data_IF_455455350278
#
_entry.id   IF_455455350278
#
_cell.length_a   1.000
_cell.length_b   1.000
_cell.length_c   1.000
_cell.angle_alpha   90.00
_cell.angle_beta   90.00
_cell.angle_gamma   90.00
#
_symmetry.space_group_name_H-M   'P 1'
#
loop_
_entity.id
_entity.type
_entity.pdbx_description
1 polymer ?
#
# COMPACT_ATOMS: atom_id res chain seq x y z
N UNK A 1 11.20 -23.74 -12.45
CA UNK A 1 10.19 -22.87 -13.33
C UNK A 1 9.71 -23.40 -14.66
N UNK A 2 8.87 -23.34 -15.07
CA UNK A 2 8.63 -24.10 -16.74
C UNK A 2 9.62 -23.13 -17.77
N UNK A 3 8.96 -21.65 -17.25
CA UNK A 3 9.92 -20.78 -18.14
C UNK A 3 11.47 -20.35 -18.24
N UNK A 4 11.98 -21.57 -17.45
CA UNK A 4 13.65 -20.90 -17.30
C UNK A 4 14.69 -20.41 -17.87
N UNK A 5 14.19 -20.82 -19.44
CA UNK A 5 15.12 -20.66 -19.70
C UNK A 5 14.94 -19.90 -21.26
N UNK A 6 13.55 -18.98 -21.16
CA UNK A 6 13.64 -18.09 -21.56
C UNK A 6 13.11 -16.77 -21.04
N UNK A 7 13.26 -16.32 -19.59
CA UNK A 7 12.79 -15.63 -18.59
C UNK A 7 13.90 -15.48 -17.19
N UNK A 8 14.73 -14.14 -17.84
CA UNK A 8 15.58 -13.73 -16.99
C UNK A 8 15.11 -12.97 -15.58
N UNK A 9 15.26 -13.01 -14.31
CA UNK A 9 14.73 -12.05 -13.22
C UNK A 9 16.22 -11.33 -13.24
N UNK A 10 15.66 -9.83 -13.69
CA UNK A 10 16.96 -9.05 -13.98
C UNK A 10 16.27 -7.97 -12.61
N UNK A 11 17.14 -7.70 -11.35
CA UNK A 11 16.68 -6.44 -10.60
C UNK A 11 17.01 -5.48 -11.45
N UNK A 12 15.84 -4.11 -11.32
CA UNK A 12 16.02 -2.99 -12.01
C UNK A 12 16.88 -2.09 -10.82
N UNK A 13 17.38 -1.35 -12.11
CA UNK A 13 18.45 -0.34 -11.74
C UNK A 13 17.97 0.77 -11.08
N UNK A 14 16.91 1.39 -12.43
CA UNK A 14 16.63 2.67 -12.17
C UNK A 14 15.30 2.83 -11.60
N UNK A 15 14.96 3.77 -11.00
CA UNK A 15 13.71 4.20 -10.31
C UNK A 15 12.85 4.11 -10.44
N UNK A 16 11.45 3.67 -10.16
CA UNK A 16 10.02 4.01 -10.91
C UNK A 16 9.32 3.84 -10.05
N UNK A 17 8.19 4.60 -10.50
CA UNK A 17 6.84 4.33 -9.20
C UNK A 17 6.15 3.69 -10.08
N UNK A 18 6.07 2.30 -8.75
CA UNK A 18 4.81 1.10 -8.70
C UNK A 18 3.44 1.79 -8.78
N UNK A 19 2.85 1.50 -10.54
CA UNK A 19 1.63 1.62 -11.01
C UNK A 19 0.48 0.98 -9.87
N UNK A 20 -0.30 0.53 -9.30
CA UNK A 20 -0.80 -0.53 -8.54
C UNK A 20 -1.97 -0.39 -9.64
N UNK A 21 -2.57 -1.88 -10.08
CA UNK A 21 -3.50 -2.04 -11.08
C UNK A 21 -4.65 -3.30 -10.00
N UNK A 22 -5.58 -2.77 -9.73
CA UNK A 22 -6.25 -3.20 -8.86
C UNK A 22 -7.80 -2.39 -8.38
N UNK A 23 -8.42 -2.94 -7.24
CA UNK A 23 -9.36 -1.56 -6.42
C UNK A 23 -8.67 -0.73 -5.77
N UNK A 24 -9.48 -0.17 -5.36
CA UNK A 24 -8.84 2.13 -4.98
C UNK A 24 -7.76 1.46 -3.51
N UNK A 25 -6.97 2.28 -3.43
CA UNK A 25 -6.13 2.16 -2.24
C UNK A 25 -7.21 2.77 -1.19
N UNK A 26 -7.73 2.34 -0.40
CA UNK A 26 -8.22 2.73 0.83
C UNK A 26 -8.49 3.95 1.73
N UNK A 27 -8.69 4.45 2.17
CA UNK A 27 -8.26 6.27 2.51
C UNK A 27 -8.13 5.76 4.28
N UNK A 28 -7.09 6.46 4.76
CA UNK A 28 -6.89 6.60 6.30
C UNK A 28 -7.79 7.23 7.00
N UNK A 29 -8.87 8.12 6.59
CA UNK A 29 -9.31 9.22 7.20
C UNK A 29 -10.79 9.10 7.11
N UNK A 30 -11.53 7.80 6.86
CA UNK A 30 -12.96 8.08 7.09
C UNK A 30 -13.61 7.00 7.76
N UNK A 31 -12.67 5.77 8.10
CA UNK A 31 -13.65 4.98 8.77
C UNK A 31 -12.30 3.89 9.15
N UNK A 32 -12.41 3.21 10.64
CA UNK A 32 -11.55 2.52 10.95
C UNK A 32 -11.13 0.58 9.93
N UNK A 33 -12.19 1.01 9.40
CA UNK A 33 -12.07 -0.44 8.43
C UNK A 33 -11.40 0.16 7.39
N UNK A 34 -11.33 1.15 6.95
CA UNK A 34 -10.51 1.83 5.40
C UNK A 34 -9.51 1.87 5.97
N UNK A 35 -9.06 2.33 7.25
CA UNK A 35 -7.60 2.90 7.89
C UNK A 35 -6.90 1.60 8.26
N UNK A 36 -7.89 0.59 8.18
CA UNK A 36 -7.28 -0.90 8.63
C UNK A 36 -6.50 -1.78 7.50
N UNK A 37 -7.73 -1.47 6.59
CA UNK A 37 -7.20 -1.79 5.00
C UNK A 37 -6.07 -1.04 4.18
N UNK A 38 -6.00 0.20 4.51
CA UNK A 38 -5.40 0.73 4.39
C UNK A 38 -3.30 0.69 4.98
N UNK A 39 -3.40 0.08 6.10
CA UNK A 39 -2.78 -0.09 7.12
C UNK A 39 -1.90 -1.39 6.32
N UNK A 40 -3.37 -2.42 5.84
CA UNK A 40 -2.67 -3.81 5.60
C UNK A 40 -1.65 -3.20 4.15
N UNK A 41 -2.31 -2.48 3.45
CA UNK A 41 -1.47 -2.39 1.87
C UNK A 41 -0.02 -1.88 2.02
N UNK A 42 0.02 -0.76 3.10
CA UNK A 42 1.14 -0.16 3.37
C UNK A 42 2.55 -1.50 3.55
N UNK A 43 2.08 -1.72 4.80
CA UNK A 43 2.92 -2.89 5.22
C UNK A 43 3.08 -3.75 4.22
N UNK A 44 1.85 -4.25 3.18
CA UNK A 44 2.28 -5.46 2.61
C UNK A 44 3.15 -5.08 0.98
N UNK A 45 3.07 -3.50 0.83
CA UNK A 45 4.08 -3.11 -0.04
C UNK A 45 5.74 -2.75 0.37
N UNK A 46 5.46 -1.77 1.81
CA UNK A 46 6.76 -1.01 2.10
C UNK A 46 7.58 -1.96 3.00
N UNK A 47 7.16 -3.11 3.73
CA UNK A 47 8.25 -3.64 5.14
C UNK A 47 8.37 -5.10 4.13
N UNK A 48 9.66 -5.43 4.20
CA UNK A 48 10.21 -7.01 3.46
C UNK A 48 9.63 -8.22 4.86
N UNK A 49 8.52 -8.96 4.11
CA UNK A 49 8.40 -10.12 4.66
C UNK A 49 8.44 -11.14 4.02
N UNK A 50 8.26 -12.08 4.57
CA UNK A 50 8.39 -13.83 4.18
C UNK A 50 7.32 -14.62 4.01
N UNK A 51 6.61 -14.30 5.96
CA UNK A 51 5.58 -14.98 5.94
C UNK A 51 4.40 -13.83 6.60
N UNK A 52 3.30 -14.65 6.55
CA UNK A 52 2.25 -12.74 6.67
C UNK A 52 2.69 -12.60 8.33
N UNK A 53 3.26 -13.33 9.63
CA UNK A 53 3.37 -13.13 10.84
C UNK A 53 4.28 -12.46 10.97
N UNK A 54 5.26 -11.85 9.75
CA UNK A 54 6.31 -10.57 9.51
C UNK A 54 5.49 -9.03 9.77
N UNK A 55 4.45 -9.46 9.05
CA UNK A 55 3.63 -8.05 8.80
C UNK A 55 2.21 -8.17 9.76
N UNK A 56 1.97 -8.84 10.88
CA UNK A 56 0.76 -8.63 11.53
C UNK A 56 0.65 -10.07 12.62
N UNK A 57 0.56 -9.89 13.73
CA UNK A 57 0.91 -11.06 15.12
C UNK A 57 -1.26 -11.70 14.77
N UNK A 58 -1.00 -12.56 15.56
CA UNK A 58 -2.55 -13.30 15.45
C UNK A 58 -3.42 -12.34 15.87
N UNK A 59 -3.01 -11.47 16.81
CA UNK A 59 -4.24 -11.11 17.77
C UNK A 59 -4.48 -9.48 17.66
N UNK A 60 -3.54 -9.14 16.77
CA UNK A 60 -3.55 -7.47 16.38
C UNK A 60 -4.12 -7.27 15.27
N UNK A 61 -5.03 -6.37 15.09
CA UNK A 61 -5.17 -5.06 13.85
C UNK A 61 -4.26 -5.03 12.83
N UNK A 62 -4.77 -4.59 11.47
CA UNK A 62 -3.56 -4.18 10.38
C UNK A 62 -2.97 -2.48 11.21
N UNK A 63 -3.94 -2.06 12.00
CA UNK A 63 -3.97 -0.58 12.01
C UNK A 63 -2.71 -0.63 13.60
N UNK A 64 -2.97 -1.61 14.04
CA UNK A 64 -1.85 -1.99 15.41
C UNK A 64 -0.31 -2.00 15.20
N UNK A 65 -0.50 -3.00 14.17
CA UNK A 65 0.79 -3.49 13.08
C UNK A 65 1.48 -2.34 12.57
N UNK A 66 0.62 -1.57 11.56
CA UNK A 66 1.72 -0.38 10.71
C UNK A 66 1.55 0.31 12.20
N UNK A 67 0.72 0.50 13.34
CA UNK A 67 1.74 1.75 14.35
C UNK A 67 2.32 1.07 15.34
N UNK A 68 2.71 -0.56 15.33
CA UNK A 68 3.84 -0.80 15.71
C UNK A 68 4.88 -0.59 14.62
N UNK A 69 4.92 -1.24 13.50
CA UNK A 69 5.94 -1.19 12.78
C UNK A 69 6.25 0.02 11.77
N UNK A 70 5.94 1.50 11.81
CA UNK A 70 5.81 2.50 11.03
C UNK A 70 7.63 3.41 11.60
N UNK A 71 8.07 3.11 12.19
CA UNK A 71 8.96 3.77 12.77
C UNK A 71 10.43 3.06 11.55
N UNK A 72 10.08 1.36 11.15
CA UNK A 72 10.98 0.91 10.24
C UNK A 72 10.77 1.62 8.54
N UNK A 73 10.06 2.22 8.25
CA UNK A 73 9.65 2.93 7.24
C UNK A 73 10.82 4.09 7.04
N UNK A 74 11.89 3.97 6.11
CA UNK A 74 12.84 5.02 5.54
C UNK A 74 11.86 6.68 5.44
N UNK A 75 12.73 7.11 5.41
CA UNK A 75 12.26 8.69 5.04
C UNK A 75 11.64 8.84 3.59
N UNK A 76 12.33 8.08 2.63
CA UNK A 76 12.08 8.10 1.05
C UNK A 76 10.61 6.90 1.01
N UNK A 77 10.56 6.11 1.70
CA UNK A 77 9.07 5.19 1.55
C UNK A 77 8.12 6.28 2.48
N UNK A 78 8.05 7.31 3.47
CA UNK A 78 7.05 7.50 3.74
C UNK A 78 6.87 8.91 3.21
N UNK A 79 7.53 9.18 1.93
CA UNK A 79 6.79 10.34 1.05
C UNK A 79 6.25 9.65 -0.04
N UNK A 80 6.78 8.68 0.19
CA UNK A 80 6.01 7.52 -1.60
C UNK A 80 4.32 7.48 -0.77
N UNK A 81 4.46 6.77 0.48
CA UNK A 81 3.13 6.32 1.29
C UNK A 81 2.37 7.16 1.31
N UNK A 82 2.86 8.74 1.67
CA UNK A 82 2.10 10.19 1.69
C UNK A 82 1.30 10.60 0.31
N UNK A 83 2.17 10.44 -1.08
CA UNK A 83 1.82 10.62 -2.09
C UNK A 83 0.71 9.45 -2.33
N UNK A 84 0.91 8.22 -1.92
CA UNK A 84 -0.10 7.50 -2.14
C UNK A 84 -1.25 7.69 -1.91
N UNK A 85 -1.51 8.13 -0.28
CA UNK A 85 -3.06 8.49 0.31
C UNK A 85 -3.14 9.84 -0.04
N UNK A 86 -2.48 10.69 -0.46
CA UNK A 86 -3.25 11.54 -1.63
C UNK A 86 -3.52 11.96 -2.58
N UNK A 87 -2.88 11.07 -3.30
CA UNK A 87 -3.10 10.40 -4.80
C UNK A 87 -5.12 9.32 -4.75
N UNK A 88 -4.86 8.65 -3.61
CA UNK A 88 -6.29 8.39 -3.52
C UNK A 88 -7.78 9.50 -2.64
N UNK A 89 -7.41 9.98 -2.01
CA UNK A 89 -8.24 11.37 -1.37
C UNK A 89 -8.49 12.11 -2.88
N UNK A 90 -7.63 12.32 -3.48
CA UNK A 90 -8.10 13.33 -4.98
C UNK A 90 -8.64 12.37 -5.83
N UNK A 91 -8.90 11.51 -6.37
CA UNK A 91 -9.50 10.07 -6.37
C UNK A 91 -10.64 10.06 -6.58
N UNK A 92 -11.29 9.71 -4.84
CA UNK A 92 -12.41 10.07 -4.36
C UNK A 92 -13.18 11.20 -4.51
N UNK A 93 -12.15 12.35 -4.13
CA UNK A 93 -12.94 13.77 -4.57
C UNK A 93 -13.62 13.61 -6.07
N UNK A 94 -12.36 13.28 -6.91
CA UNK A 94 -13.15 13.56 -8.38
C UNK A 94 -14.61 12.44 -8.33
N UNK A 95 -14.41 11.23 -8.14
CA UNK A 95 -15.39 10.31 -8.44
C UNK A 95 -16.79 10.67 -7.47
N UNK A 96 -16.95 11.49 -6.49
CA UNK A 96 -17.55 12.10 -6.08
C UNK A 96 -18.68 13.30 -7.02
N UNK A 97 -17.44 14.12 -7.36
CA UNK A 97 -18.21 14.81 -8.63
C UNK A 97 -18.47 14.36 -9.25
N UNK A 98 -18.05 13.44 -10.01
CA UNK A 98 -19.09 12.87 -10.97
C UNK A 98 -20.26 12.37 -10.62
N UNK A 99 -20.36 11.55 -9.76
CA UNK A 99 -21.85 10.90 -9.29
C UNK A 99 -22.81 12.15 -9.21
N UNK A 100 -22.50 13.36 -8.50
CA UNK A 100 -22.90 13.89 -8.06
C UNK A 100 -23.66 15.19 -9.40
N UNK A 101 -23.43 14.71 -11.33
CA UNK A 101 -23.56 15.22 -12.09
C UNK A 101 -24.42 14.51 -12.99
N UNK A 102 -24.60 13.45 -12.36
CA UNK A 102 -25.87 12.67 -12.81
C UNK A 102 -26.89 12.44 -12.18
#
# INVERSE_FOLDING_TARGET
>A
HPQSDTHLLRKRVVWMIPVILGPHVPRNDRTAEELDDWSRIILLLFLPWRTPSDLRRIDESWTDAYSRQQHLFPAEHRTIIHNMTVLAECRDARDKVRLNRR
#
